data_IF_177953572745
#
_entry.id   IF_177953572745
#
_cell.length_a   1.000
_cell.length_b   1.000
_cell.length_c   1.000
_cell.angle_alpha   90.00
_cell.angle_beta   90.00
_cell.angle_gamma   90.00
#
_symmetry.space_group_name_H-M   'P 1'
#
loop_
_entity.id
_entity.type
_entity.pdbx_description
1 polymer ?
#
# COMPACT_ATOMS: atom_id res chain seq x y z
N UNK A 1 28.72 -50.51 36.37
CA UNK A 1 28.45 -49.01 35.99
C UNK A 1 27.04 -49.08 34.28
N UNK A 2 26.41 -48.40 34.71
CA UNK A 2 25.74 -48.66 33.73
C UNK A 2 25.49 -47.16 33.15
N UNK A 3 25.66 -46.98 32.30
CA UNK A 3 25.57 -45.67 31.97
C UNK A 3 24.18 -45.28 31.20
N UNK A 4 23.35 -44.22 31.76
CA UNK A 4 21.88 -43.92 31.21
C UNK A 4 22.31 -43.43 29.99
N UNK A 5 21.56 -43.78 28.96
CA UNK A 5 21.11 -42.79 27.69
C UNK A 5 20.37 -41.50 27.83
N UNK A 6 20.24 -40.69 27.07
CA UNK A 6 20.07 -39.72 27.09
C UNK A 6 18.38 -39.28 26.82
N UNK A 7 17.68 -38.83 27.71
CA UNK A 7 16.13 -38.90 26.39
C UNK A 7 16.09 -37.81 25.55
N UNK A 8 15.25 -38.34 24.98
CA UNK A 8 15.02 -37.25 23.86
C UNK A 8 14.11 -35.80 23.76
N UNK A 9 14.69 -34.94 23.26
CA UNK A 9 14.39 -33.50 23.42
C UNK A 9 13.42 -33.56 24.03
N UNK A 10 12.58 -32.52 24.50
CA UNK A 10 11.56 -32.20 24.52
C UNK A 10 11.68 -30.55 23.64
N UNK A 11 10.72 -30.63 22.07
CA UNK A 11 10.57 -29.90 21.74
C UNK A 11 9.73 -28.63 22.56
N UNK A 12 10.59 -27.51 22.33
CA UNK A 12 9.72 -26.08 23.06
C UNK A 12 8.26 -26.13 22.22
N UNK A 13 7.57 -25.81 22.72
CA UNK A 13 6.32 -25.59 22.11
C UNK A 13 6.43 -23.61 22.28
N UNK A 14 6.38 -23.52 20.79
CA UNK A 14 6.65 -21.79 21.03
C UNK A 14 4.82 -21.58 21.27
N UNK A 15 5.08 -20.59 22.57
CA UNK A 15 4.05 -20.07 22.54
C UNK A 15 3.50 -19.09 21.79
N UNK A 16 2.05 -18.77 21.76
CA UNK A 16 1.23 -18.79 20.16
C UNK A 16 1.74 -17.16 20.81
N UNK A 17 2.00 -16.76 19.27
CA UNK A 17 2.85 -15.36 19.02
C UNK A 17 1.44 -14.32 19.18
N UNK A 18 1.28 -13.14 20.36
CA UNK A 18 0.43 -12.35 20.51
C UNK A 18 -0.19 -11.57 19.41
N UNK A 19 -1.62 -11.42 18.80
CA UNK A 19 -2.15 -10.85 17.87
C UNK A 19 -1.39 -9.44 17.85
N UNK A 20 -0.87 -8.30 17.33
CA UNK A 20 -0.67 -6.93 17.08
C UNK A 20 -2.00 -6.56 18.33
N UNK A 21 -1.19 -5.64 18.69
CA UNK A 21 -2.64 -4.81 19.25
C UNK A 21 -3.29 -4.15 18.65
N UNK A 22 -4.65 -4.04 18.03
CA UNK A 22 -5.30 -3.28 17.42
C UNK A 22 -5.50 -1.73 16.96
N UNK A 23 -4.36 -1.49 16.18
CA UNK A 23 -4.33 0.10 16.13
C UNK A 23 -5.67 0.66 15.95
N UNK A 24 -5.68 2.15 17.54
CA UNK A 24 -6.47 2.79 18.12
C UNK A 24 -5.99 4.53 17.18
N UNK A 25 -6.63 5.22 16.78
CA UNK A 25 -5.83 6.63 16.66
C UNK A 25 -6.84 7.21 15.50
N UNK A 26 -6.47 8.31 15.52
CA UNK A 26 -7.39 9.51 14.21
C UNK A 26 -6.63 9.48 13.36
N UNK A 27 -5.90 8.70 12.48
CA UNK A 27 -5.32 8.68 11.36
C UNK A 27 -5.35 7.06 11.22
N UNK A 28 -5.67 7.06 9.56
CA UNK A 28 -4.74 5.72 9.04
C UNK A 28 -3.60 5.59 7.98
N UNK A 29 -3.03 4.27 7.64
CA UNK A 29 -1.69 4.61 7.24
C UNK A 29 -2.16 3.94 5.73
N UNK A 30 -1.74 4.94 5.04
CA UNK A 30 -1.88 3.89 3.44
C UNK A 30 -0.04 3.74 3.08
N UNK A 31 -0.06 2.98 2.41
CA UNK A 31 1.33 2.28 1.53
C UNK A 31 0.90 1.63 0.89
N UNK A 32 2.09 2.14 -0.39
CA UNK A 32 2.77 1.33 -1.96
C UNK A 32 3.82 0.67 -1.51
N UNK A 33 4.40 -0.91 -1.91
CA UNK A 33 5.05 -2.09 -1.88
C UNK A 33 5.18 -3.06 -3.20
N UNK A 34 6.07 -2.38 -4.28
CA UNK A 34 6.10 -3.50 -5.09
C UNK A 34 7.06 -4.43 -4.61
N UNK A 35 6.78 -5.58 -4.01
CA UNK A 35 6.98 -7.01 -3.98
C UNK A 35 7.79 -7.67 -4.86
N UNK A 36 8.12 -7.09 -5.84
CA UNK A 36 9.08 -7.78 -6.89
C UNK A 36 9.05 -9.32 -7.14
N UNK A 37 8.57 -9.34 -8.02
CA UNK A 37 8.30 -10.72 -8.74
C UNK A 37 7.88 -11.58 -7.74
N UNK A 38 6.41 -10.92 -7.14
CA UNK A 38 5.50 -11.70 -6.21
C UNK A 38 4.90 -12.95 -6.77
N UNK A 39 5.30 -14.43 -6.59
CA UNK A 39 4.61 -15.12 -6.94
C UNK A 39 4.63 -16.63 -6.37
N UNK A 40 4.41 -18.00 -6.50
CA UNK A 40 4.78 -19.39 -5.98
C UNK A 40 6.09 -19.86 -5.51
N UNK A 41 7.01 -18.45 -5.85
CA UNK A 41 7.99 -19.22 -5.98
C UNK A 41 9.02 -17.99 -4.43
N UNK A 42 8.01 -17.13 -4.61
CA UNK A 42 8.33 -16.08 -3.23
C UNK A 42 7.15 -16.65 -2.34
N UNK A 43 6.11 -17.32 -2.35
CA UNK A 43 5.55 -17.91 -1.15
C UNK A 43 6.22 -18.92 -0.64
N UNK A 44 7.67 -19.42 -1.25
CA UNK A 44 8.29 -20.68 -0.98
C UNK A 44 9.09 -20.03 0.05
N UNK A 45 9.36 -18.66 0.14
CA UNK A 45 10.85 -18.69 0.82
C UNK A 45 9.99 -17.78 2.65
N UNK A 46 10.05 -19.04 3.27
CA UNK A 46 9.47 -18.55 5.04
C UNK A 46 10.46 -17.03 4.96
N UNK A 47 11.34 -16.80 5.52
CA UNK A 47 11.19 -15.56 5.99
C UNK A 47 11.42 -14.58 5.28
N UNK A 48 11.60 -14.75 3.95
CA UNK A 48 10.80 -13.13 3.36
C UNK A 48 9.68 -13.48 3.67
N UNK A 49 8.55 -14.47 3.22
CA UNK A 49 7.41 -14.31 4.04
C UNK A 49 7.03 -13.94 5.18
N UNK A 50 7.86 -14.15 5.98
CA UNK A 50 6.94 -13.97 7.82
C UNK A 50 7.74 -12.09 7.78
N UNK A 51 8.64 -11.64 6.82
CA UNK A 51 9.00 -10.22 6.82
C UNK A 51 7.73 -9.19 6.16
N UNK A 52 7.58 -9.68 4.85
CA UNK A 52 6.08 -9.08 4.16
C UNK A 52 4.89 -9.40 4.82
N UNK A 53 4.61 -10.30 5.66
CA UNK A 53 3.62 -10.22 6.74
C UNK A 53 3.58 -9.20 8.04
N UNK A 54 4.63 -9.17 8.45
CA UNK A 54 4.82 -7.86 9.54
C UNK A 54 5.15 -6.81 8.52
N UNK A 55 5.46 -6.66 7.90
CA UNK A 55 5.35 -5.56 7.15
C UNK A 55 3.75 -4.57 6.58
N UNK A 56 3.07 -6.04 6.18
CA UNK A 56 2.19 -5.38 5.46
C UNK A 56 1.17 -5.07 6.76
N UNK A 57 1.54 -5.51 8.33
CA UNK A 57 0.68 -5.40 9.12
C UNK A 57 0.79 -4.38 9.56
N UNK A 58 1.68 -3.49 9.33
CA UNK A 58 2.13 -2.13 9.61
C UNK A 58 1.16 -0.81 9.38
N UNK A 59 0.34 -1.40 8.43
CA UNK A 59 -0.26 -0.53 7.67
C UNK A 59 -1.90 -1.16 7.67
N UNK A 60 -2.79 0.32 7.39
CA UNK A 60 -4.45 0.11 7.33
C UNK A 60 -4.72 0.10 5.58
N UNK A 61 -3.77 0.08 4.66
CA UNK A 61 -3.94 -0.37 3.45
C UNK A 61 -2.15 -0.18 2.99
N UNK A 62 -2.60 -1.50 1.88
CA UNK A 62 -1.28 -1.31 0.82
C UNK A 62 -1.30 -1.98 -0.59
N UNK A 63 -0.86 -0.74 -1.04
CA UNK A 63 -1.23 -1.15 -2.62
C UNK A 63 0.04 -1.98 -3.23
N UNK A 64 -0.37 -3.10 -3.37
CA UNK A 64 1.11 -4.17 -3.49
C UNK A 64 1.23 -4.19 -5.65
N UNK A 65 2.23 -3.93 -5.91
CA UNK A 65 2.21 -3.98 -7.21
C UNK A 65 3.88 -5.36 -7.37
N UNK A 66 3.97 -6.01 -9.03
CA UNK A 66 4.48 -7.06 -9.32
C UNK A 66 3.88 -8.68 -9.26
N UNK A 67 2.55 -8.21 -8.31
CA UNK A 67 2.07 -9.94 -8.26
C UNK A 67 2.31 -11.07 -10.06
N UNK A 68 2.61 -11.31 -9.86
CA UNK A 68 3.43 -12.33 -11.07
C UNK A 68 3.47 -13.65 -11.22
N UNK A 69 1.71 -13.95 -11.02
CA UNK A 69 1.77 -15.37 -10.90
C UNK A 69 0.55 -15.50 -12.14
N UNK A 70 0.43 -16.72 -12.05
CA UNK A 70 -0.86 -17.46 -12.95
C UNK A 70 -1.44 -18.60 -12.17
N UNK A 71 -1.07 -18.60 -10.79
CA UNK A 71 -1.95 -19.61 -9.49
C UNK A 71 -2.71 -18.43 -9.22
N UNK A 72 -4.34 -18.15 -8.97
CA UNK A 72 -5.04 -17.11 -8.13
C UNK A 72 -4.88 -17.33 -6.98
N UNK A 73 -4.10 -18.78 -6.46
CA UNK A 73 -4.40 -18.46 -4.90
C UNK A 73 -3.27 -18.21 -4.12
N UNK A 74 -2.08 -17.18 -4.82
CA UNK A 74 -1.42 -16.39 -3.68
C UNK A 74 -1.64 -15.29 -3.29
N UNK A 75 -2.32 -14.36 -3.74
CA UNK A 75 -2.70 -13.28 -2.69
C UNK A 75 -3.70 -14.18 -2.12
N UNK A 76 -4.78 -14.83 -2.10
CA UNK A 76 -5.51 -15.57 -0.65
C UNK A 76 -4.41 -16.55 0.18
N UNK A 77 -3.59 -17.07 -0.77
CA UNK A 77 -2.36 -17.56 0.44
C UNK A 77 -1.72 -16.56 1.59
N UNK A 78 -1.10 -15.67 0.74
CA UNK A 78 -0.26 -14.15 1.42
C UNK A 78 -1.44 -13.78 2.74
N UNK A 79 -2.89 -13.78 2.60
CA UNK A 79 -3.19 -13.04 3.37
C UNK A 79 -4.30 -14.03 4.38
N UNK A 80 -3.81 -15.28 4.26
CA UNK A 80 -3.80 -16.27 5.15
C UNK A 80 -2.77 -16.45 6.03
N UNK A 81 -1.66 -16.35 5.32
CA UNK A 81 -0.21 -15.61 6.45
C UNK A 81 -0.33 -14.49 7.19
N UNK A 82 -0.77 -13.42 6.88
CA UNK A 82 -1.23 -12.23 7.44
C UNK A 82 -2.20 -12.17 7.85
N UNK A 83 -3.54 -13.13 8.10
CA UNK A 83 -3.87 -13.23 9.27
C UNK A 83 -4.19 -14.21 10.69
N UNK A 84 -3.00 -14.93 9.69
CA UNK A 84 -2.43 -16.25 10.95
C UNK A 84 -2.50 -15.80 12.38
N UNK A 85 -1.94 -14.59 12.87
CA UNK A 85 -1.66 -14.07 13.79
C UNK A 85 -3.16 -13.41 14.47
N UNK A 86 -4.45 -13.35 14.16
CA UNK A 86 -5.25 -12.81 14.45
C UNK A 86 -5.40 -11.62 13.76
N UNK A 87 -5.28 -10.95 13.40
CA UNK A 87 -5.46 -9.75 12.29
C UNK A 87 -6.67 -10.41 11.25
N UNK A 88 -7.02 -8.99 10.43
CA UNK A 88 -8.10 -9.34 9.62
C UNK A 88 -8.22 -8.37 8.47
N UNK A 89 -7.35 -8.68 7.81
CA UNK A 89 -6.67 -8.19 6.21
C UNK A 89 -7.76 -9.02 4.81
N UNK A 90 -8.22 -8.34 4.44
CA UNK A 90 -8.75 -8.25 3.22
C UNK A 90 -8.06 -8.29 1.79
N UNK A 91 -8.26 -8.37 0.60
CA UNK A 91 -7.85 -7.38 -0.63
C UNK A 91 -8.91 -7.42 -1.64
N UNK A 92 -8.53 -7.09 -2.62
CA UNK A 92 -9.11 -6.61 -4.24
C UNK A 92 -7.88 -6.71 -4.72
N UNK A 93 -8.14 -7.41 -6.08
CA UNK A 93 -7.28 -7.80 -7.01
C UNK A 93 -7.44 -7.65 -8.50
N UNK A 94 -7.01 -6.67 -9.51
CA UNK A 94 -7.10 -6.29 -10.58
C UNK A 94 -6.51 -7.79 -11.66
N UNK A 95 -6.84 -7.84 -13.00
CA UNK A 95 -6.69 -8.83 -14.28
C UNK A 95 -4.86 -8.37 -13.86
N UNK A 96 -4.31 -9.37 -15.06
CA UNK A 96 -3.47 -9.48 -15.30
C UNK A 96 -3.00 -8.73 -16.53
N UNK A 97 -2.03 -7.66 -16.22
CA UNK A 97 -1.81 -6.87 -17.51
C UNK A 97 -0.35 -6.68 -17.72
N UNK A 98 0.04 -6.14 -18.88
CA UNK A 98 1.24 -5.64 -19.50
C UNK A 98 1.39 -6.04 -20.98
N UNK A 99 1.96 -5.25 -21.49
CA UNK A 99 2.25 -5.85 -23.19
C UNK A 99 3.47 -7.03 -23.41
N UNK A 100 3.82 -7.16 -22.49
CA UNK A 100 5.21 -8.64 -22.41
C UNK A 100 4.10 -10.01 -22.63
N UNK A 101 5.20 -10.99 -22.12
CA UNK A 101 4.91 -12.26 -21.31
C UNK A 101 5.09 -12.16 -19.73
N UNK A 102 6.07 -10.85 -19.34
CA UNK A 102 5.59 -10.40 -17.89
C UNK A 102 4.41 -9.70 -17.29
N UNK A 103 3.37 -10.53 -17.64
CA UNK A 103 2.16 -9.60 -16.83
C UNK A 103 2.23 -9.77 -15.54
N UNK A 104 1.52 -8.90 -14.88
CA UNK A 104 1.20 -9.03 -13.54
C UNK A 104 0.16 -7.93 -13.13
N UNK A 105 -0.39 -8.34 -11.92
CA UNK A 105 -1.62 -7.74 -11.36
C UNK A 105 -1.31 -6.72 -10.04
N UNK A 106 -2.28 -6.06 -10.11
CA UNK A 106 -2.08 -5.04 -8.77
C UNK A 106 -3.34 -6.04 -7.31
N UNK A 107 -2.74 -5.63 -6.34
CA UNK A 107 -3.72 -6.01 -5.21
C UNK A 107 -3.50 -4.89 -4.45
N UNK A 108 -4.79 -4.55 -3.74
CA UNK A 108 -4.49 -3.97 -2.95
C UNK A 108 -5.40 -4.41 -1.00
N UNK A 109 -4.27 -4.99 -0.36
CA UNK A 109 -4.69 -5.15 1.05
C UNK A 109 -4.92 -4.19 1.92
N UNK A 110 -5.70 -4.85 2.79
CA UNK A 110 -6.70 -4.01 3.70
C UNK A 110 -7.23 -4.30 5.04
N UNK A 111 -7.07 -3.85 6.04
CA UNK A 111 -7.37 -4.08 7.79
C UNK A 111 -9.11 -3.49 7.96
N UNK A 112 -9.52 -4.76 7.71
CA UNK A 112 -11.12 -4.96 7.68
C UNK A 112 -11.79 -4.08 8.91
N UNK A 113 -10.62 -4.03 9.99
CA UNK A 113 -11.37 -3.99 11.30
C UNK A 113 -11.66 -1.85 11.21
N UNK A 114 -10.35 -1.46 10.34
CA UNK A 114 -10.50 -0.32 9.94
C UNK A 114 -11.06 0.32 8.70
N UNK A 115 -11.04 -0.52 7.56
CA UNK A 115 -11.05 0.10 6.22
C UNK A 115 -12.27 -0.77 5.88
N UNK A 116 -13.17 -0.43 4.88
CA UNK A 116 -14.32 -1.06 3.86
C UNK A 116 -14.00 -0.91 2.10
N UNK A 117 -14.42 -1.50 1.46
CA UNK A 117 -14.24 -1.39 0.54
C UNK A 117 -15.50 -1.46 -0.42
N UNK A 118 -15.36 -0.68 -1.16
CA UNK A 118 -16.85 -0.95 -2.16
C UNK A 118 -16.41 -1.59 -3.29
N UNK A 119 -16.46 -3.02 -3.14
CA UNK A 119 -16.28 -3.91 -4.54
C UNK A 119 -17.07 -3.55 -5.94
N UNK A 120 -18.09 -3.18 -5.95
CA UNK A 120 -18.12 -2.21 -7.03
C UNK A 120 -17.99 -1.24 -8.18
N UNK A 121 -17.27 -0.28 -7.09
CA UNK A 121 -15.94 0.48 -7.53
C UNK A 121 -14.31 -0.01 -8.11
N UNK A 122 -14.37 -1.27 -8.10
CA UNK A 122 -13.27 -1.95 -8.07
C UNK A 122 -13.28 -1.56 -10.05
N UNK A 123 -12.31 -1.43 -10.61
CA UNK A 123 -11.90 -1.43 -12.04
C UNK A 123 -10.60 -1.14 -12.73
N UNK A 124 -10.06 -1.62 -13.84
CA UNK A 124 -9.24 -1.10 -14.38
C UNK A 124 -9.69 0.00 -15.22
N UNK A 125 -8.74 0.98 -15.11
CA UNK A 125 -8.55 2.22 -16.57
C UNK A 125 -8.85 2.23 -17.88
N UNK A 126 -10.27 2.22 -18.44
CA UNK A 126 -9.78 2.03 -19.88
C UNK A 126 -8.75 2.89 -20.84
N UNK A 127 -8.02 1.90 -21.60
CA UNK A 127 -6.83 2.84 -22.21
C UNK A 127 -7.02 2.44 -23.70
N UNK A 128 -8.05 2.97 -24.53
CA UNK A 128 -8.10 2.50 -25.41
C UNK A 128 -6.91 3.02 -26.89
N UNK A 129 -5.94 3.86 -26.22
CA UNK A 129 -4.77 4.06 -27.28
C UNK A 129 -3.58 3.31 -27.05
N UNK A 130 -4.09 2.65 -25.73
CA UNK A 130 -2.52 1.66 -25.32
C UNK A 130 -1.74 2.62 -24.96
N UNK A 131 -1.51 3.83 -24.48
CA UNK A 131 -1.10 4.75 -23.77
C UNK A 131 0.20 4.08 -22.47
N UNK A 132 -0.74 3.09 -21.59
CA UNK A 132 0.09 2.39 -20.56
C UNK A 132 0.40 1.46 -20.68
N UNK A 133 1.61 0.70 -20.48
CA UNK A 133 2.23 -0.88 -20.36
C UNK A 133 1.17 -1.45 -19.27
N UNK A 134 0.50 -1.02 -18.02
CA UNK A 134 -0.20 -1.48 -17.56
C UNK A 134 -1.54 -0.69 -17.24
N UNK A 135 -2.32 -0.88 -17.36
CA UNK A 135 -4.09 0.09 -16.70
C UNK A 135 -3.72 0.30 -15.33
N UNK A 136 -3.83 1.16 -14.61
CA UNK A 136 -4.08 1.51 -13.56
C UNK A 136 -5.45 0.23 -12.55
N UNK A 137 -5.12 0.01 -11.27
CA UNK A 137 -6.22 -0.49 -11.04
C UNK A 137 -6.70 0.48 -9.92
N UNK A 138 -8.36 1.13 -9.86
CA UNK A 138 -9.43 2.07 -9.32
C UNK A 138 -9.94 1.49 -7.91
N UNK A 139 -9.89 1.80 -7.04
CA UNK A 139 -10.86 1.42 -5.88
C UNK A 139 -11.26 2.06 -4.80
N UNK A 140 -12.37 2.32 -4.84
CA UNK A 140 -12.90 3.12 -3.84
C UNK A 140 -12.97 2.68 -2.38
N UNK A 141 -12.46 3.29 -1.18
CA UNK A 141 -12.23 2.63 0.20
C UNK A 141 -13.31 4.27 1.26
N UNK A 142 -13.41 3.66 2.29
CA UNK A 142 -14.08 4.47 3.78
C UNK A 142 -13.63 3.65 4.69
N UNK A 143 -13.08 4.73 5.60
CA UNK A 143 -12.51 4.42 7.06
C UNK A 143 -13.78 4.05 7.73
N UNK A 144 -13.49 2.90 8.45
CA UNK A 144 -14.28 2.77 9.93
C UNK A 144 -13.81 3.03 11.08
N UNK A 145 -14.88 2.81 11.85
CA UNK A 145 -14.66 3.05 13.40
C UNK A 145 -15.39 5.18 13.54
N UNK A 146 -15.84 5.73 12.86
CA UNK A 146 -15.97 6.66 13.02
C UNK A 146 -18.07 6.93 11.91
N UNK A 147 -18.66 7.87 12.48
CA UNK A 147 -19.69 8.09 11.59
C UNK A 147 -19.81 7.86 10.51
N UNK A 148 -20.61 6.98 9.48
CA UNK A 148 -20.27 7.18 7.83
C UNK A 148 -20.38 8.44 7.17
N UNK A 149 -20.93 9.22 7.84
CA UNK A 149 -20.94 10.45 6.74
C UNK A 149 -19.84 11.63 7.42
N UNK A 150 -19.14 10.96 8.70
CA UNK A 150 -17.72 11.75 8.55
C UNK A 150 -16.59 11.35 8.63
N UNK A 151 -16.61 9.77 7.58
CA UNK A 151 -15.82 8.53 7.89
C UNK A 151 -15.08 9.80 6.37
N UNK A 152 -13.20 9.50 6.12
CA UNK A 152 -12.79 10.08 5.03
C UNK A 152 -13.38 8.73 4.46
N UNK A 153 -13.02 8.91 3.23
CA UNK A 153 -13.37 8.02 1.67
C UNK A 153 -12.68 9.01 0.79
N UNK A 154 -12.14 7.74 -0.23
CA UNK A 154 -11.14 8.37 -1.25
C UNK A 154 -11.17 7.02 -2.05
N UNK A 155 -10.68 7.15 -3.37
CA UNK A 155 -10.52 6.54 -4.72
C UNK A 155 -9.09 5.97 -4.38
N UNK A 156 -8.77 5.01 -4.51
CA UNK A 156 -6.99 4.39 -4.93
C UNK A 156 -7.25 4.01 -6.13
N UNK A 157 -5.58 4.64 -6.50
CA UNK A 157 -5.13 4.55 -8.11
C UNK A 157 -4.09 3.96 -8.23
N UNK A 158 -3.26 2.55 -8.03
CA UNK A 158 -2.39 1.53 -8.18
C UNK A 158 -1.62 1.69 -9.46
N UNK A 159 -0.38 1.75 -9.40
CA UNK A 159 0.32 1.73 -10.59
C UNK A 159 1.20 1.28 -10.18
N UNK A 160 2.26 0.73 -11.40
CA UNK A 160 3.53 0.49 -11.85
C UNK A 160 3.67 1.01 -13.57
N UNK A 161 4.97 1.83 -13.33
CA UNK A 161 5.20 2.45 -14.67
C UNK A 161 6.36 1.40 -15.58
N UNK A 162 6.29 1.27 -16.79
CA UNK A 162 7.03 0.69 -17.35
C UNK A 162 8.49 1.65 -17.07
N UNK A 163 9.61 0.98 -17.01
CA UNK A 163 10.97 1.90 -16.54
C UNK A 163 11.35 2.85 -17.83
N UNK A 164 11.34 1.83 -19.16
CA UNK A 164 11.02 2.46 -20.42
C UNK A 164 10.51 3.71 -20.88
N UNK A 165 9.01 3.42 -20.45
CA UNK A 165 7.80 4.22 -20.89
C UNK A 165 7.73 5.18 -20.14
N UNK A 166 8.26 5.70 -18.98
CA UNK A 166 8.03 6.23 -17.69
C UNK A 166 7.48 7.81 -18.33
N UNK A 167 8.03 8.34 -19.18
CA UNK A 167 7.71 9.78 -19.67
C UNK A 167 6.57 9.83 -20.47
N UNK A 168 6.11 8.91 -21.00
CA UNK A 168 4.59 8.67 -22.04
C UNK A 168 3.45 8.08 -20.80
N UNK A 169 3.94 7.26 -19.97
CA UNK A 169 2.95 6.92 -19.19
C UNK A 169 2.52 8.04 -18.07
N UNK A 170 3.67 8.64 -17.65
CA UNK A 170 3.44 9.91 -16.76
C UNK A 170 2.36 10.97 -16.83
N UNK A 171 2.76 11.09 -18.28
CA UNK A 171 1.83 12.45 -19.27
C UNK A 171 -0.07 11.62 -19.20
N UNK A 172 -0.08 10.09 -19.25
CA UNK A 172 -1.31 9.53 -19.23
C UNK A 172 -1.78 9.51 -18.56
N UNK A 173 -0.84 9.21 -17.29
CA UNK A 173 -1.48 9.49 -15.54
C UNK A 173 -2.05 10.63 -15.21
N UNK A 174 -1.65 11.51 -15.83
CA UNK A 174 -2.28 12.96 -15.66
C UNK A 174 -3.75 13.39 -16.16
N UNK A 175 -3.84 12.97 -16.98
CA UNK A 175 -5.61 12.31 -18.02
C UNK A 175 -6.22 11.65 -16.78
N UNK A 176 -5.40 10.18 -16.22
CA UNK A 176 -5.99 9.50 -15.83
C UNK A 176 -6.59 10.03 -14.22
N UNK A 177 -5.19 10.65 -13.30
CA UNK A 177 -5.94 11.05 -12.16
C UNK A 177 -6.92 11.80 -12.75
N UNK A 178 -7.22 13.14 -13.50
CA UNK A 178 -8.53 13.93 -13.61
C UNK A 178 -9.90 13.60 -14.04
N UNK A 179 -9.31 12.20 -14.79
CA UNK A 179 -10.60 11.54 -15.09
C UNK A 179 -11.20 10.76 -13.65
N UNK A 180 -10.33 10.24 -12.75
CA UNK A 180 -10.87 9.69 -11.64
C UNK A 180 -11.33 10.37 -10.71
N UNK A 181 -11.00 11.67 -10.28
CA UNK A 181 -11.59 12.82 -9.87
C UNK A 181 -12.71 13.04 -10.58
N UNK A 182 -12.63 13.36 -11.17
CA UNK A 182 -13.83 13.74 -12.23
C UNK A 182 -15.03 12.98 -12.84
N UNK A 183 -14.81 11.72 -11.96
CA UNK A 183 -16.16 10.39 -12.32
C UNK A 183 -17.30 11.02 -11.61
N UNK A 184 -18.31 10.02 -12.03
CA UNK A 184 -19.62 10.49 -11.22
C UNK A 184 -20.31 9.96 -10.33
N UNK A 185 -19.24 9.56 -9.41
CA UNK A 185 -19.29 9.05 -8.01
C UNK A 185 -19.34 10.20 -7.12
N UNK A 186 -18.88 11.22 -7.47
CA UNK A 186 -18.73 12.48 -6.43
C UNK A 186 -17.70 12.43 -5.20
N UNK A 187 -16.94 11.69 -5.24
CA UNK A 187 -15.80 11.13 -4.56
C UNK A 187 -14.46 11.88 -5.66
N UNK A 188 -14.04 12.79 -4.57
CA UNK A 188 -12.50 13.93 -5.43
C UNK A 188 -11.66 13.25 -4.45
N UNK A 189 -11.57 12.73 -3.63
CA UNK A 189 -10.06 12.45 -2.94
C UNK A 189 -9.93 11.07 -3.34
N UNK A 190 -8.77 11.68 -4.54
CA UNK A 190 -7.83 10.37 -5.33
C UNK A 190 -6.85 10.59 -4.42
N UNK A 191 -5.73 9.08 -4.30
CA UNK A 191 -4.46 8.62 -4.14
C UNK A 191 -4.18 7.80 -5.14
N UNK A 192 -3.41 8.21 -5.94
CA UNK A 192 -2.54 7.52 -6.66
C UNK A 192 -1.13 7.30 -6.16
N UNK A 193 -0.76 5.89 -6.11
CA UNK A 193 0.57 5.71 -5.59
C UNK A 193 0.90 4.27 -6.32
N UNK A 194 2.57 3.98 -6.19
CA UNK A 194 2.66 3.03 -6.62
C UNK A 194 4.26 3.25 -7.11
N UNK A 195 5.05 2.17 -7.92
CA UNK A 195 6.14 2.37 -8.21
C UNK A 195 6.30 3.06 -9.48
N UNK A 196 6.69 4.64 -9.13
CA UNK A 196 6.42 5.61 -11.02
C UNK A 196 7.96 5.22 -11.53
N UNK A 197 8.96 4.80 -10.96
CA UNK A 197 10.40 4.55 -11.77
C UNK A 197 11.10 5.61 -12.21
N UNK A 198 10.30 6.62 -11.40
CA UNK A 198 10.99 8.45 -10.92
C UNK A 198 11.00 8.91 -9.92
N UNK A 199 11.62 9.94 -9.79
CA UNK A 199 11.63 10.57 -9.09
C UNK A 199 10.76 11.95 -8.96
N UNK A 200 10.24 12.51 -7.58
CA UNK A 200 8.99 13.32 -7.33
C UNK A 200 9.44 14.64 -8.52
N UNK A 201 10.76 14.98 -9.09
CA UNK A 201 11.09 16.19 -9.51
C UNK A 201 10.64 15.75 -11.17
N UNK A 202 10.71 14.48 -12.01
CA UNK A 202 10.11 13.96 -13.16
C UNK A 202 9.13 13.35 -13.27
N UNK A 203 7.64 13.80 -12.74
CA UNK A 203 6.43 13.46 -12.95
C UNK A 203 5.57 14.08 -14.03
N UNK A 204 6.29 14.40 -14.83
CA UNK A 204 5.61 14.63 -15.86
C UNK A 204 4.58 15.48 -16.35
N UNK A 205 3.25 15.46 -16.85
CA UNK A 205 2.40 15.97 -16.96
C UNK A 205 1.65 15.90 -15.61
N UNK A 206 1.55 14.11 -14.77
CA UNK A 206 0.96 14.02 -13.84
C UNK A 206 1.15 15.14 -12.75
N UNK A 207 2.60 15.76 -12.64
CA UNK A 207 3.31 16.76 -11.65
C UNK A 207 2.23 18.21 -12.07
N UNK A 208 2.15 18.41 -13.32
CA UNK A 208 1.19 20.09 -13.59
C UNK A 208 -0.11 20.02 -13.89
N UNK A 209 -0.93 18.78 -12.99
CA UNK A 209 -2.42 18.66 -12.39
C UNK A 209 -2.23 19.56 -11.39
N UNK A 210 -3.28 20.77 -11.37
CA UNK A 210 -3.58 21.81 -10.44
C UNK A 210 -3.63 20.91 -9.06
N UNK A 211 -3.34 21.46 -8.28
CA UNK A 211 -2.78 21.58 -6.89
C UNK A 211 -2.69 20.12 -6.31
N UNK A 212 -1.78 19.07 -7.67
CA UNK A 212 -1.05 17.58 -7.39
C UNK A 212 0.15 18.18 -6.20
N UNK A 213 0.40 17.38 -5.57
CA UNK A 213 1.65 17.05 -4.42
C UNK A 213 1.97 15.74 -4.47
N UNK A 214 2.75 15.62 -3.62
CA UNK A 214 3.57 14.20 -3.43
C UNK A 214 3.52 13.96 -1.79
N UNK A 215 3.75 12.62 -1.28
CA UNK A 215 4.34 12.62 0.11
C UNK A 215 5.51 12.15 0.31
N UNK A 216 6.04 11.64 -0.24
CA UNK A 216 7.30 11.00 -0.41
C UNK A 216 8.20 11.94 -0.97
N UNK A 217 9.23 12.52 -0.39
CA UNK A 217 10.58 13.65 -0.86
C UNK A 217 11.95 13.40 -0.53
N UNK A 218 12.73 13.49 -1.26
CA UNK A 218 14.01 13.57 -1.04
C UNK A 218 14.49 12.58 -0.41
N UNK A 219 14.14 11.63 -0.20
CA UNK A 219 14.18 9.77 0.34
C UNK A 219 14.46 8.61 -0.70
N UNK A 220 15.35 8.13 -0.75
CA UNK A 220 15.38 6.79 -1.81
C UNK A 220 14.22 5.71 -1.33
N UNK A 221 13.75 4.95 -2.14
CA UNK A 221 12.90 4.31 -1.75
C UNK A 221 12.74 2.87 -2.32
N UNK A 222 13.80 2.30 -2.55
CA UNK A 222 14.39 0.96 -2.91
C UNK A 222 15.58 -0.05 -1.44
N UNK A 223 15.48 -0.57 -1.55
CA UNK A 223 16.60 -1.58 -0.97
C UNK A 223 17.79 -1.44 -0.86
N UNK A 224 18.37 -1.07 -1.96
CA UNK A 224 20.00 -0.62 -2.60
C UNK A 224 20.31 0.97 -1.94
N UNK A 225 19.13 1.65 -1.74
CA UNK A 225 19.37 3.02 -1.30
C UNK A 225 19.84 4.07 -2.35
N UNK A 226 19.61 3.66 -3.45
CA UNK A 226 20.23 5.27 -4.29
C UNK A 226 19.04 5.43 -5.63
N UNK A 227 17.76 4.95 -5.37
CA UNK A 227 16.60 5.19 -6.40
C UNK A 227 15.57 5.57 -5.18
N UNK A 228 14.45 7.11 -6.11
CA UNK A 228 13.61 7.30 -5.60
C UNK A 228 12.59 7.00 -6.78
N UNK A 229 11.59 6.17 -6.35
CA UNK A 229 10.80 5.44 -7.65
C UNK A 229 9.31 5.11 -7.05
N UNK A 230 9.00 4.90 -5.58
CA UNK A 230 7.85 5.00 -5.17
C UNK A 230 7.05 6.23 -4.40
N UNK A 231 5.99 6.50 -4.88
CA UNK A 231 5.21 7.67 -4.31
C UNK A 231 3.72 7.92 -4.05
N UNK A 232 3.21 8.71 -3.33
CA UNK A 232 1.40 8.77 -3.17
C UNK A 232 1.59 9.83 -3.46
N UNK A 233 0.66 10.13 -4.66
CA UNK A 233 0.06 11.35 -4.97
C UNK A 233 -0.95 12.16 -4.83
N UNK A 234 -1.45 13.02 -4.25
CA UNK A 234 -2.77 13.42 -4.39
C UNK A 234 -3.22 15.13 -4.58
N UNK A 235 -4.05 15.64 -4.80
CA UNK A 235 -4.56 16.93 -4.49
C UNK A 235 -4.60 17.72 -3.28
N UNK A 236 -3.89 18.21 -2.86
CA UNK A 236 -3.90 18.97 -1.91
C UNK A 236 -4.85 19.90 -0.71
N UNK A 237 -5.89 20.16 -2.40
CA UNK A 237 -6.55 20.81 -2.24
C UNK A 237 -8.19 20.19 -1.79
N UNK A 238 -8.11 19.23 -2.41
CA UNK A 238 -9.66 17.49 -2.46
C UNK A 238 -8.78 16.93 -1.01
N UNK A 239 -7.74 16.52 -0.79
CA UNK A 239 -7.29 15.37 -0.04
C UNK A 239 -6.56 15.82 1.52
N UNK A 240 -7.70 16.85 1.80
CA UNK A 240 -7.14 17.55 2.96
C UNK A 240 -7.03 16.72 4.34
N UNK A 241 -7.32 15.60 4.31
CA UNK A 241 -7.38 14.71 5.40
C UNK A 241 -5.66 14.30 5.39
N UNK A 242 -4.65 14.66 4.72
CA UNK A 242 -3.20 14.26 4.95
C UNK A 242 -2.88 15.18 5.86
N UNK A 243 -2.33 14.25 6.81
CA UNK A 243 -1.69 14.91 8.05
C UNK A 243 0.09 15.55 8.13
N UNK A 244 0.69 15.55 7.13
CA UNK A 244 2.01 15.96 7.01
C UNK A 244 2.95 14.60 7.78
N UNK A 245 2.23 13.29 7.53
CA UNK A 245 3.28 12.70 7.93
C UNK A 245 3.22 11.51 7.02
N UNK A 246 4.90 11.14 6.96
CA UNK A 246 5.19 10.14 5.81
C UNK A 246 6.31 9.42 6.18
N UNK A 247 6.75 7.95 5.57
CA UNK A 247 7.69 7.69 5.85
C UNK A 247 8.16 6.67 4.79
N UNK A 248 9.28 5.97 4.76
CA UNK A 248 9.84 4.63 3.58
C UNK A 248 10.22 3.76 5.03
N UNK A 249 9.69 2.85 4.93
CA UNK A 249 10.03 1.62 5.96
C UNK A 249 11.08 1.01 5.39
N UNK A 250 12.09 0.99 5.70
CA UNK A 250 13.71 0.30 5.41
C UNK A 250 13.60 -1.12 5.78
N UNK A 251 13.49 -1.81 5.30
CA UNK A 251 13.91 -3.38 5.25
C UNK A 251 15.17 -3.75 6.12
N UNK A 252 15.95 -3.46 5.84
CA UNK A 252 17.47 -3.56 6.18
C UNK A 252 17.08 -3.19 8.09
N UNK A 253 16.71 -1.77 7.94
CA UNK A 253 17.13 -1.29 9.60
C UNK A 253 15.62 -1.46 10.23
N UNK A 254 14.45 -1.47 9.83
CA UNK A 254 13.64 -2.44 10.47
C UNK A 254 13.57 -3.56 11.11
N UNK A 255 14.12 -4.49 10.19
CA UNK A 255 14.10 -5.89 10.37
C UNK A 255 15.59 -6.61 10.94
N UNK A 256 16.48 -5.50 10.59
CA UNK A 256 18.08 -5.93 10.91
C UNK A 256 18.63 -6.75 10.21
N UNK A 257 18.54 -6.51 8.73
CA UNK A 257 18.89 -7.70 7.96
C UNK A 257 20.04 -7.02 7.01
N UNK A 258 20.83 -7.98 6.47
CA UNK A 258 21.56 -7.56 5.47
C UNK A 258 21.03 -6.98 4.02
N UNK A 259 21.88 -6.12 3.38
CA UNK A 259 21.23 -6.13 2.15
C UNK A 259 20.83 -7.46 1.21
N UNK A 260 21.26 -8.64 1.22
CA UNK A 260 21.70 -9.86 0.65
C UNK A 260 19.72 -10.39 1.06
N UNK A 261 19.88 -10.13 2.26
CA UNK A 261 18.59 -10.87 2.60
C UNK A 261 17.57 -9.88 2.63
N UNK A 262 17.33 -8.77 2.57
CA UNK A 262 16.25 -7.76 2.13
C UNK A 262 16.15 -7.62 0.84
N UNK A 263 16.78 -8.06 -0.15
CA UNK A 263 16.55 -8.77 -1.81
C UNK A 263 15.89 -9.60 -2.07
N UNK A 264 15.83 -10.41 -0.66
CA UNK A 264 14.87 -11.59 -1.11
C UNK A 264 13.68 -11.83 -0.80
N UNK A 265 13.35 -10.18 -0.15
CA UNK A 265 11.95 -9.85 0.19
C UNK A 265 11.96 -8.80 -0.93
N UNK A 266 12.00 -7.87 -0.89
CA UNK A 266 12.15 -6.64 -2.25
C UNK A 266 12.86 -6.22 -2.60
N UNK A 267 13.42 -5.41 -4.10
CA UNK A 267 14.46 -4.50 -4.32
C UNK A 267 13.67 -2.84 -4.01
N UNK A 268 12.68 -3.28 -3.32
CA UNK A 268 11.44 -2.16 -2.94
C UNK A 268 11.04 -2.01 -1.79
N UNK A 269 11.12 -1.02 -1.09
CA UNK A 269 11.05 -0.67 0.61
C UNK A 269 9.26 0.29 0.71
N UNK A 270 8.53 -0.52 1.25
CA UNK A 270 7.52 -0.17 1.17
C UNK A 270 7.24 1.62 1.66
N UNK A 271 6.59 2.86 0.84
CA UNK A 271 6.98 3.76 0.86
C UNK A 271 5.01 4.09 1.57
N UNK A 272 4.69 5.08 2.80
CA UNK A 272 3.58 5.66 3.20
C UNK A 272 3.31 6.67 3.21
N UNK A 273 2.29 7.46 3.62
CA UNK A 273 1.63 7.98 4.03
C UNK A 273 0.49 8.12 5.20
N UNK A 274 0.10 9.22 5.84
CA UNK A 274 -0.69 8.70 7.16
C UNK A 274 -2.17 9.68 6.88
N UNK A 275 -3.44 9.80 6.92
CA UNK A 275 -4.39 10.34 6.73
C UNK A 275 -5.21 10.14 8.06
N UNK A 276 -6.18 11.48 7.91
CA UNK A 276 -7.16 11.63 9.00
C UNK A 276 -8.59 10.45 8.94
N UNK A 277 -9.34 9.94 9.76
CA UNK A 277 -10.28 8.88 9.73
C UNK A 277 -11.52 9.85 9.39
N UNK A 278 -11.16 11.10 9.42
CA UNK A 278 -12.61 11.87 9.53
C UNK A 278 -12.03 12.71 7.70
N UNK A 279 -13.66 12.77 7.24
CA UNK A 279 -13.27 13.57 6.29
C UNK A 279 -13.48 14.79 6.67
N UNK A 280 -12.52 15.39 5.80
CA UNK A 280 -12.28 17.76 6.26
C UNK A 280 -13.55 17.77 5.93
N UNK A 281 -14.75 18.67 6.64
CA UNK A 281 -16.13 19.33 6.21
C UNK A 281 -17.23 19.16 7.10
N UNK A 282 -16.55 17.62 8.14
CA UNK A 282 -17.92 17.53 8.92
C UNK A 282 -17.32 17.89 10.15
N UNK A 283 -18.01 19.17 10.80
CA UNK A 283 -17.28 19.27 12.11
C UNK A 283 -17.38 18.91 12.81
N UNK A 284 -15.73 19.22 13.23
CA UNK A 284 -15.23 18.73 14.51
C UNK A 284 -15.85 19.14 16.06
N UNK A 285 -16.17 18.76 16.67
CA UNK A 285 -16.12 19.07 18.06
C UNK A 285 -14.70 19.52 18.75
N UNK A 286 -14.77 20.98 18.28
CA UNK A 286 -13.59 21.57 19.10
C UNK A 286 -13.66 21.56 20.43
N UNK A 287 -12.45 20.63 20.84
CA UNK A 287 -12.67 20.52 22.60
C UNK A 287 -12.46 21.75 23.10
N UNK A 288 -13.46 21.73 23.95
CA UNK A 288 -13.44 22.56 24.67
C UNK A 288 -12.22 22.85 25.67
N UNK A 289 -11.24 23.58 25.62
CA UNK A 289 -10.25 23.69 26.53
C UNK A 289 -10.97 24.32 27.91
N UNK A 290 -10.71 23.52 29.05
CA UNK A 290 -11.71 24.23 30.66
C UNK A 290 -11.05 25.16 30.23
N UNK A 291 -11.80 26.15 30.62
CA UNK A 291 -11.59 27.61 31.12
C UNK A 291 -11.23 27.78 32.80
N UNK A 292 -9.72 28.24 32.69
CA UNK A 292 -9.13 28.76 34.13
C UNK A 292 -10.10 29.51 34.43
N UNK A 293 -11.06 29.21 35.68
CA UNK A 293 -11.60 29.95 36.60
C UNK A 293 -10.50 30.70 37.59
N UNK A 294 -10.75 32.28 37.40
CA UNK A 294 -10.13 32.65 38.34
C UNK A 294 -10.80 32.49 39.79
#
# INVERSE_FOLDING_TARGET
DITALPLPGQQQVQSPQQAPPARSGDTIKIATFNIQVFGTSKLKKPAAMQVLTDVVRRFDVVAIQEVRSTDDSVIPTFIQMINAAGARYDFVIGPRLGRTNSKEQYAIIFDTARIEVDRSSVYTVPDPQDLLHREPMVARFRVRGVPANQAFTFNLVDIHTDPDETKSELDALGDVYVGVQNNRSGEDDVILLGDLNVDEYHLGRLGQVPNITHAITKVTTNTRRNKMYDNIIFSRLATTEYVGRWGVLDLMSTFNMSEAQALEVSDHCPAWAEFSVYESGGSQPVARVPGNTR
#
